data_IF_360528167651
#
_entry.id   IF_360528167651
#
_cell.length_a   1.000
_cell.length_b   1.000
_cell.length_c   1.000
_cell.angle_alpha   90.00
_cell.angle_beta   90.00
_cell.angle_gamma   90.00
#
_symmetry.space_group_name_H-M   'P 1'
#
loop_
_entity.id
_entity.type
_entity.pdbx_description
1 polymer ?
#
# COMPACT_ATOMS: atom_id res chain seq x y z
N UNK A 1 -75.30 -7.00 -89.24
CA UNK A 1 -75.93 -5.96 -89.09
C UNK A 1 -76.26 -5.17 -88.23
N UNK A 2 -75.56 -4.09 -88.30
CA UNK A 2 -76.26 -2.85 -87.77
C UNK A 2 -75.71 -2.51 -86.14
N UNK A 3 -75.08 -1.98 -86.26
CA UNK A 3 -74.32 -0.60 -85.32
C UNK A 3 -75.15 0.15 -84.36
N UNK A 4 -74.27 0.71 -83.86
CA UNK A 4 -74.21 1.76 -83.36
C UNK A 4 -73.27 2.77 -82.45
N UNK A 5 -72.52 3.68 -82.81
CA UNK A 5 -71.00 4.10 -82.04
C UNK A 5 -72.20 4.90 -80.98
N UNK A 6 -71.52 5.17 -79.60
CA UNK A 6 -71.64 5.85 -78.76
C UNK A 6 -70.41 6.26 -78.07
N UNK A 7 -69.66 7.34 -78.58
CA UNK A 7 -68.14 8.07 -77.75
C UNK A 7 -68.52 9.02 -76.63
N UNK A 8 -67.82 8.65 -75.18
CA UNK A 8 -68.07 9.18 -73.96
C UNK A 8 -66.62 9.97 -73.82
N UNK A 9 -66.45 11.38 -73.87
CA UNK A 9 -65.25 11.79 -73.04
C UNK A 9 -65.06 11.65 -71.67
N UNK A 10 -64.06 10.85 -71.31
CA UNK A 10 -64.21 10.92 -70.05
C UNK A 10 -62.58 11.94 -69.25
N UNK A 11 -62.83 12.75 -68.91
CA UNK A 11 -61.71 13.86 -68.22
C UNK A 11 -60.85 13.20 -67.32
N UNK A 12 -59.38 12.87 -67.35
CA UNK A 12 -58.52 12.56 -67.04
C UNK A 12 -58.22 13.67 -66.07
N UNK A 13 -58.46 13.37 -64.88
CA UNK A 13 -57.80 14.23 -63.63
C UNK A 13 -56.81 13.71 -63.38
N UNK A 14 -55.71 14.65 -63.61
CA UNK A 14 -54.13 14.27 -62.88
C UNK A 14 -54.14 14.02 -61.38
N UNK A 15 -53.79 13.26 -60.89
CA UNK A 15 -53.47 13.10 -59.30
C UNK A 15 -51.79 13.38 -59.13
N UNK A 16 -51.27 14.48 -59.19
CA UNK A 16 -49.58 14.67 -58.82
C UNK A 16 -49.77 14.54 -57.50
N UNK A 17 -48.78 12.86 -57.25
CA UNK A 17 -48.21 12.35 -56.19
C UNK A 17 -47.08 13.28 -55.59
N UNK A 18 -46.78 13.76 -54.97
CA UNK A 18 -45.87 14.39 -54.49
C UNK A 18 -44.86 13.48 -53.17
N UNK A 19 -43.94 12.85 -53.71
CA UNK A 19 -43.15 11.96 -53.14
C UNK A 19 -42.28 13.16 -52.00
N UNK A 20 -42.39 12.73 -50.29
CA UNK A 20 -42.10 13.30 -49.68
C UNK A 20 -40.98 12.69 -49.31
N UNK A 21 -39.43 12.74 -49.64
CA UNK A 21 -38.40 12.00 -49.76
C UNK A 21 -38.42 12.19 -47.94
N UNK A 22 -38.41 11.80 -47.04
CA UNK A 22 -37.84 11.81 -45.64
C UNK A 22 -36.42 11.47 -45.79
N UNK A 23 -35.72 12.24 -45.74
CA UNK A 23 -34.33 11.81 -45.42
C UNK A 23 -34.11 11.45 -43.53
N UNK A 24 -34.48 9.98 -44.05
CA UNK A 24 -33.67 9.49 -42.49
C UNK A 24 -32.36 9.73 -42.47
N UNK A 25 -32.07 10.63 -41.86
CA UNK A 25 -30.78 10.36 -41.26
C UNK A 25 -30.16 8.93 -40.49
N UNK A 26 -28.75 8.68 -40.80
CA UNK A 26 -28.42 7.23 -40.34
C UNK A 26 -28.72 7.32 -38.83
N UNK A 27 -28.92 6.36 -37.92
CA UNK A 27 -28.29 6.54 -36.79
C UNK A 27 -27.26 6.45 -35.88
N UNK A 28 -27.15 7.55 -35.43
CA UNK A 28 -26.05 7.44 -34.74
C UNK A 28 -25.59 6.80 -34.14
N UNK A 29 -24.37 6.35 -34.68
CA UNK A 29 -24.06 4.78 -33.44
C UNK A 29 -23.18 5.09 -32.16
N UNK A 30 -24.14 4.99 -31.31
CA UNK A 30 -23.39 5.39 -29.93
C UNK A 30 -22.87 4.48 -29.74
N UNK A 31 -21.43 4.61 -29.86
CA UNK A 31 -20.22 4.09 -29.01
C UNK A 31 -20.57 3.37 -27.44
N UNK A 32 -20.56 2.30 -27.32
CA UNK A 32 -20.52 2.12 -26.33
C UNK A 32 -20.34 2.37 -25.10
N UNK A 33 -20.37 2.95 -24.04
CA UNK A 33 -19.26 3.43 -23.35
C UNK A 33 -18.59 2.36 -22.47
N UNK A 34 -17.00 3.25 -22.82
CA UNK A 34 -15.94 2.01 -22.79
C UNK A 34 -16.37 1.51 -20.69
N UNK A 35 -16.50 0.09 -20.90
CA UNK A 35 -16.40 -0.71 -19.37
C UNK A 35 -15.16 0.11 -18.60
N UNK A 36 -16.17 0.24 -17.00
CA UNK A 36 -15.06 0.88 -15.77
C UNK A 36 -14.33 -0.10 -15.82
N UNK A 37 -12.87 0.33 -15.63
CA UNK A 37 -11.42 -0.40 -15.24
C UNK A 37 -11.55 -0.87 -14.03
N UNK A 38 -12.02 -2.18 -13.39
CA UNK A 38 -12.03 -3.01 -12.01
C UNK A 38 -10.47 -3.39 -12.03
N UNK A 39 -10.50 -3.08 -10.58
CA UNK A 39 -8.94 -3.20 -9.34
C UNK A 39 -9.50 -3.82 -8.23
N UNK A 40 -8.62 -5.17 -7.91
CA UNK A 40 -9.10 -5.89 -7.19
C UNK A 40 -7.73 -5.79 -6.01
N UNK A 41 -7.64 -5.20 -4.94
CA UNK A 41 -6.62 -4.73 -3.67
C UNK A 41 -6.59 -6.12 -2.69
N UNK A 42 -5.82 -6.22 -2.26
CA UNK A 42 -5.67 -7.64 -1.66
C UNK A 42 -4.65 -7.32 -0.23
N UNK A 43 -4.67 -7.29 0.70
CA UNK A 43 -3.66 -6.68 1.99
C UNK A 43 -4.22 -7.53 2.46
N UNK A 44 -3.14 -8.12 3.78
CA UNK A 44 -3.42 -8.73 5.31
C UNK A 44 -3.56 -7.89 6.26
N UNK A 45 -3.35 -6.56 6.15
CA UNK A 45 -3.02 -5.77 7.21
C UNK A 45 -4.06 -4.68 7.50
N UNK A 46 -5.44 -4.60 7.05
CA UNK A 46 -6.26 -3.19 7.04
C UNK A 46 -6.28 -2.86 8.27
N UNK A 47 -6.11 -3.70 9.67
CA UNK A 47 -5.96 -3.35 11.07
C UNK A 47 -5.13 -1.98 11.30
N UNK A 48 -3.84 -2.17 10.09
CA UNK A 48 -2.66 -1.56 10.75
C UNK A 48 -2.98 0.00 9.96
N UNK A 49 -3.14 1.22 10.99
CA UNK A 49 -3.05 2.51 10.27
C UNK A 49 -2.47 2.66 9.25
N UNK A 50 -1.38 2.78 8.94
CA UNK A 50 -0.33 3.16 7.91
C UNK A 50 -0.49 2.20 5.95
N UNK A 51 -1.37 0.79 6.37
CA UNK A 51 -1.79 -0.03 5.67
C UNK A 51 -3.10 0.71 5.13
N UNK A 52 -3.96 0.77 6.19
CA UNK A 52 -5.35 1.45 5.55
C UNK A 52 -5.27 2.79 5.03
N UNK A 53 -4.19 4.01 5.57
CA UNK A 53 -4.51 5.14 4.98
C UNK A 53 -3.45 5.17 3.63
N UNK A 54 -2.69 3.87 2.90
CA UNK A 54 -2.05 4.28 1.79
C UNK A 54 -3.06 3.49 0.59
N UNK A 55 -3.82 2.49 1.08
CA UNK A 55 -4.89 1.48 0.34
C UNK A 55 -5.79 2.90 0.43
N UNK A 56 -6.57 3.37 1.36
CA UNK A 56 -7.11 4.48 0.65
C UNK A 56 -7.25 5.67 -0.22
N UNK A 57 -5.43 6.00 -0.20
CA UNK A 57 -5.23 6.87 -0.91
C UNK A 57 -5.05 6.23 -2.31
N UNK A 58 -4.65 4.67 -2.44
CA UNK A 58 -4.74 4.27 -3.90
C UNK A 58 -5.98 4.93 -4.57
N UNK A 59 -7.52 4.23 -3.38
CA UNK A 59 -8.46 3.90 -3.69
C UNK A 59 -9.43 5.30 -4.33
N UNK A 60 -9.04 6.02 -3.23
CA UNK A 60 -8.76 7.75 -4.06
C UNK A 60 -8.53 8.04 -5.35
N UNK A 61 -7.12 7.53 -5.54
CA UNK A 61 -6.48 8.21 -7.20
C UNK A 61 -7.21 7.31 -7.98
N UNK A 62 -7.54 6.23 -7.69
CA UNK A 62 -8.20 5.30 -8.78
C UNK A 62 -9.51 5.64 -9.21
N UNK A 63 -10.00 5.59 -8.04
CA UNK A 63 -12.00 6.37 -8.45
C UNK A 63 -12.02 7.87 -9.06
N UNK A 64 -10.97 8.56 -8.85
CA UNK A 64 -10.77 9.49 -9.82
C UNK A 64 -10.68 9.33 -10.97
N UNK A 65 -9.93 8.20 -11.57
CA UNK A 65 -9.58 8.25 -12.95
C UNK A 65 -11.06 6.95 -13.52
N UNK A 66 -12.16 7.23 -12.59
CA UNK A 66 -13.26 6.29 -13.12
C UNK A 66 -12.61 4.77 -13.19
N UNK A 67 -12.05 4.43 -12.17
CA UNK A 67 -11.72 3.04 -12.19
C UNK A 67 -12.71 2.67 -10.48
N UNK A 68 -13.23 1.04 -10.71
CA UNK A 68 -13.69 0.88 -9.79
C UNK A 68 -12.93 -0.24 -8.84
N UNK A 69 -12.78 0.17 -7.62
CA UNK A 69 -11.63 -0.55 -6.61
C UNK A 69 -12.45 -1.48 -5.43
N UNK A 70 -12.31 -2.65 -5.50
CA UNK A 70 -12.57 -3.47 -4.43
C UNK A 70 -11.54 -3.86 -3.27
N UNK A 71 -11.60 -3.74 -2.25
CA UNK A 71 -10.36 -4.19 -1.42
C UNK A 71 -10.69 -5.14 -0.64
N UNK A 72 -9.67 -6.30 -0.24
CA UNK A 72 -10.08 -7.31 0.14
C UNK A 72 -8.74 -7.36 1.52
N UNK A 73 -9.32 -7.40 2.88
CA UNK A 73 -9.00 -7.93 4.35
C UNK A 73 -8.86 -9.31 4.48
N UNK A 74 -7.50 -9.75 4.47
CA UNK A 74 -7.69 -11.59 5.04
C UNK A 74 -7.13 -10.84 7.04
N UNK A 75 -7.05 -10.47 7.54
CA UNK A 75 -6.73 -10.18 8.89
C UNK A 75 -5.61 -10.99 8.90
N UNK A 76 -4.62 -10.94 8.49
CA UNK A 76 -3.07 -11.86 8.43
C UNK A 76 -3.04 -13.28 8.42
N UNK A 77 -4.60 -13.82 7.37
CA UNK A 77 -4.48 -15.31 6.71
C UNK A 77 -3.82 -14.93 5.74
N UNK A 78 -2.56 -15.35 5.47
CA UNK A 78 -1.97 -15.57 4.08
C UNK A 78 -2.17 -16.59 3.12
N UNK A 79 -3.12 -17.67 3.44
CA UNK A 79 -3.62 -18.96 2.61
C UNK A 79 -4.91 -18.08 2.06
N UNK A 80 -5.47 -17.49 3.59
CA UNK A 80 -7.41 -16.70 2.20
C UNK A 80 -6.23 -15.63 1.46
N UNK A 81 -5.25 -14.77 1.95
CA UNK A 81 -4.49 -14.09 0.59
C UNK A 81 -4.44 -14.66 -0.95
N UNK A 82 -3.77 -16.34 -0.65
CA UNK A 82 -3.86 -16.16 -1.99
C UNK A 82 -4.67 -16.87 -2.95
N UNK A 83 -6.44 -17.21 -2.08
CA UNK A 83 -7.67 -17.13 -2.46
C UNK A 83 -8.25 -16.42 -3.20
N UNK A 84 -7.72 -15.26 -2.19
CA UNK A 84 -8.60 -13.62 -2.40
C UNK A 84 -8.03 -13.40 -4.16
N UNK A 85 -6.65 -13.60 -4.03
CA UNK A 85 -6.19 -13.31 -5.30
C UNK A 85 -7.05 -14.21 -6.57
N UNK A 86 -6.95 -15.47 -6.49
CA UNK A 86 -7.91 -16.45 -7.42
C UNK A 86 -9.09 -16.12 -7.60
N UNK A 87 -9.66 -15.42 -6.46
CA UNK A 87 -11.27 -14.92 -6.60
C UNK A 87 -11.21 -13.76 -7.82
N UNK A 88 -9.88 -12.76 -7.67
CA UNK A 88 -10.38 -11.67 -8.22
C UNK A 88 -10.06 -11.99 -9.79
N UNK A 89 -9.02 -13.36 -9.64
CA UNK A 89 -8.58 -13.69 -11.09
C UNK A 89 -10.32 -14.43 -12.23
N UNK A 90 -10.74 -15.04 -10.90
CA UNK A 90 -12.34 -15.70 -11.88
C UNK A 90 -13.40 -14.52 -12.13
N UNK A 91 -13.00 -13.15 -10.98
CA UNK A 91 -13.45 -11.78 -11.53
C UNK A 91 -13.53 -11.65 -12.37
N UNK A 92 -12.38 -11.98 -13.38
CA UNK A 92 -11.58 -11.13 -14.41
C UNK A 92 -11.08 -9.71 -14.22
N UNK A 93 -11.21 -8.73 -13.14
CA UNK A 93 -10.20 -7.83 -12.96
C UNK A 93 -9.43 -7.32 -14.19
N UNK A 94 -9.13 -6.09 -14.30
CA UNK A 94 -8.32 -5.44 -15.32
C UNK A 94 -7.09 -5.24 -14.40
N UNK A 95 -6.90 -5.29 -13.16
CA UNK A 95 -5.21 -5.25 -12.41
C UNK A 95 -5.54 -6.02 -10.61
N UNK A 96 -4.55 -6.19 -10.40
CA UNK A 96 -4.94 -6.83 -8.98
C UNK A 96 -3.47 -5.90 -8.12
N UNK A 97 -3.92 -5.30 -7.08
CA UNK A 97 -2.62 -4.73 -6.30
C UNK A 97 -2.89 -5.55 -5.08
N UNK A 98 -0.89 -5.50 -4.74
CA UNK A 98 -1.02 -6.09 -3.47
C UNK A 98 -0.60 -5.05 -2.38
N UNK A 99 -1.70 -4.60 -1.37
CA UNK A 99 -1.17 -3.86 -0.18
C UNK A 99 -0.35 -4.47 0.59
N UNK A 100 1.10 -4.37 0.94
CA UNK A 100 1.77 -4.81 2.00
C UNK A 100 2.32 -5.93 2.36
N UNK A 101 1.54 -6.95 1.44
CA UNK A 101 1.59 -8.43 1.49
C UNK A 101 3.06 -9.09 1.08
N UNK A 102 3.36 -9.83 1.06
CA UNK A 102 5.03 -10.73 0.59
C UNK A 102 4.39 -11.69 -0.36
N UNK A 103 5.09 -11.33 -1.91
CA UNK A 103 4.71 -11.83 -2.80
C UNK A 103 5.22 -13.40 -2.89
N UNK A 104 6.15 -13.46 -1.94
CA UNK A 104 6.71 -15.45 -1.98
C UNK A 104 5.60 -15.42 -1.23
N UNK A 105 4.86 -15.42 -0.40
CA UNK A 105 3.83 -15.75 0.29
C UNK A 105 2.63 -16.16 -0.27
N UNK A 106 2.38 -15.57 -1.98
CA UNK A 106 1.50 -15.91 -2.77
C UNK A 106 1.91 -16.52 -3.79
N UNK A 107 2.43 -17.39 -4.26
CA UNK A 107 3.80 -17.73 -5.76
C UNK A 107 2.05 -18.38 -6.92
N UNK A 108 1.39 -19.05 -5.87
CA UNK A 108 0.03 -19.72 -6.55
C UNK A 108 -0.68 -18.71 -7.03
N UNK A 109 -1.12 -18.15 -5.94
CA UNK A 109 -2.02 -16.89 -6.58
C UNK A 109 -1.60 -15.48 -7.50
N UNK A 110 -0.03 -15.18 -8.04
CA UNK A 110 0.68 -14.75 -8.79
C UNK A 110 0.69 -15.60 -9.87
N UNK A 111 0.75 -17.29 -9.61
CA UNK A 111 0.76 -17.64 -11.34
C UNK A 111 -0.42 -17.87 -11.78
N UNK A 112 -2.13 -18.00 -10.96
CA UNK A 112 -3.49 -17.84 -11.51
C UNK A 112 -3.08 -16.12 -12.06
N UNK A 113 -2.84 -15.55 -11.76
CA UNK A 113 -2.94 -14.08 -12.58
C UNK A 113 -2.10 -13.90 -13.46
N UNK A 114 -0.87 -14.41 -13.59
CA UNK A 114 -0.15 -14.62 -14.90
C UNK A 114 -0.81 -15.34 -15.76
N UNK A 115 -1.22 -16.46 -15.50
CA UNK A 115 -2.19 -17.39 -16.77
C UNK A 115 -3.28 -17.02 -17.25
N UNK A 116 -4.02 -15.92 -16.49
CA UNK A 116 -5.03 -15.22 -16.83
C UNK A 116 -4.42 -13.99 -17.56
N UNK A 117 -3.02 -13.83 -17.65
CA UNK A 117 -2.63 -12.37 -18.56
C UNK A 117 -3.57 -10.91 -17.20
N UNK A 118 -3.89 -11.07 -16.37
CA UNK A 118 -4.02 -10.34 -15.06
C UNK A 118 -2.90 -9.35 -14.41
N UNK A 119 -2.32 -8.21 -14.41
CA UNK A 119 -1.08 -7.75 -14.49
C UNK A 119 -1.85 -7.36 -12.43
N UNK A 120 -0.12 -8.01 -11.75
CA UNK A 120 -0.18 -7.55 -10.31
C UNK A 120 0.57 -6.47 -9.96
N UNK A 121 0.46 -5.69 -9.36
CA UNK A 121 0.63 -4.39 -8.81
C UNK A 121 1.43 -4.76 -7.71
N UNK A 122 2.12 -3.36 -6.91
CA UNK A 122 2.80 -3.89 -4.61
C UNK A 122 2.82 -2.61 -4.64
N UNK A 123 1.91 -2.45 -3.45
CA UNK A 123 1.87 -0.83 -3.16
C UNK A 123 2.34 -1.48 -1.20
N UNK A 124 3.82 -0.97 -1.44
CA UNK A 124 4.90 -1.33 0.09
C UNK A 124 4.61 -2.78 0.21
N UNK A 125 4.70 -3.73 -0.93
CA UNK A 125 4.15 -4.92 -0.38
C UNK A 125 6.27 -5.57 -1.30
N UNK A 126 6.47 -6.70 -1.44
CA UNK A 126 7.90 -7.26 -1.81
C UNK A 126 7.72 -7.25 -3.85
N UNK A 127 9.17 -7.50 -4.20
CA UNK A 127 8.90 -8.12 -5.46
C UNK A 127 9.09 -9.75 -5.73
N UNK A 128 8.53 -10.17 -6.31
CA UNK A 128 8.57 -11.55 -6.78
C UNK A 128 7.91 -12.03 -7.98
N UNK A 129 8.58 -13.11 -8.71
CA UNK A 129 7.91 -13.23 -10.31
C UNK A 129 6.40 -13.36 -10.23
N UNK A 130 6.18 -12.38 -11.16
CA UNK A 130 4.22 -12.20 -11.12
C UNK A 130 4.11 -11.08 -10.48
N UNK A 131 4.72 -10.33 -9.95
CA UNK A 131 4.44 -9.04 -9.76
C UNK A 131 5.53 -8.07 -11.06
N UNK A 132 4.32 -7.30 -11.61
CA UNK A 132 4.85 -6.53 -12.55
C UNK A 132 5.44 -5.08 -12.03
N UNK A 133 5.51 -4.63 -10.92
CA UNK A 133 6.12 -3.53 -10.31
C UNK A 133 5.32 -3.49 -8.66
N UNK A 134 6.29 -3.21 -8.30
CA UNK A 134 5.99 -2.70 -6.68
C UNK A 134 6.78 -1.36 -6.32
N UNK A 135 5.57 -0.67 -5.89
CA UNK A 135 6.15 1.30 -5.47
C UNK A 135 6.23 1.10 -4.01
N UNK A 136 7.58 0.92 -3.29
CA UNK A 136 7.72 0.85 -1.78
C UNK A 136 9.00 1.59 -1.54
N UNK A 137 8.91 1.92 -0.40
CA UNK A 137 10.04 3.12 0.36
C UNK A 137 11.48 2.20 0.17
N UNK A 138 12.37 2.92 0.12
CA UNK A 138 13.97 2.27 -0.09
C UNK A 138 14.09 2.12 1.87
N UNK A 139 13.57 0.70 1.63
CA UNK A 139 13.33 0.13 3.19
C UNK A 139 15.11 0.10 3.85
N UNK A 140 16.22 0.09 3.28
CA UNK A 140 17.15 -0.18 3.16
C UNK A 140 17.90 1.01 3.72
N UNK A 141 17.65 1.91 3.01
CA UNK A 141 17.82 3.74 3.50
C UNK A 141 17.03 4.25 5.00
N UNK A 142 15.88 3.54 4.81
CA UNK A 142 15.02 3.80 6.19
C UNK A 142 15.80 3.34 7.15
N UNK A 143 16.20 1.70 6.94
CA UNK A 143 16.81 1.10 8.41
C UNK A 143 17.64 1.20 8.81
N UNK A 144 18.86 1.67 7.58
CA UNK A 144 20.20 2.59 8.08
C UNK A 144 19.84 4.15 8.84
N UNK A 145 19.53 4.50 8.23
CA UNK A 145 18.58 6.57 8.74
C UNK A 145 18.36 5.88 9.99
N UNK A 146 17.42 5.45 10.25
CA UNK A 146 16.37 5.38 11.46
C UNK A 146 17.84 4.51 12.92
N UNK A 147 18.70 4.02 12.74
CA UNK A 147 19.40 2.80 13.53
C UNK A 147 20.81 4.21 13.52
N UNK A 148 21.03 4.79 12.38
CA UNK A 148 21.97 6.15 12.51
C UNK A 148 21.32 7.26 13.60
N UNK A 149 20.56 7.29 13.20
CA UNK A 149 19.52 8.17 14.41
C UNK A 149 19.55 7.72 15.86
N UNK A 150 19.50 6.49 15.99
CA UNK A 150 18.87 5.89 17.43
C UNK A 150 20.97 5.97 17.86
N UNK A 151 21.49 5.76 17.29
CA UNK A 151 22.64 4.98 17.53
C UNK A 151 23.28 6.48 18.14
N UNK A 152 23.03 7.75 17.56
CA UNK A 152 23.67 9.26 17.75
C UNK A 152 23.01 9.54 19.48
N UNK A 153 21.82 9.41 19.48
CA UNK A 153 20.92 9.85 20.42
C UNK A 153 21.47 8.66 21.73
N UNK A 154 21.91 7.83 21.61
CA UNK A 154 22.75 7.22 22.39
C UNK A 154 24.03 7.18 22.92
N UNK A 155 24.62 8.44 22.27
CA UNK A 155 25.95 8.40 22.08
C UNK A 155 26.77 7.68 21.79
N UNK A 156 26.48 6.68 20.83
CA UNK A 156 27.36 5.84 20.45
C UNK A 156 27.65 4.30 21.34
N UNK A 157 26.60 4.37 22.56
CA UNK A 157 26.93 3.20 23.56
C UNK A 157 25.81 2.52 24.16
N UNK A 158 25.51 1.40 24.59
CA UNK A 158 24.51 0.84 25.05
C UNK A 158 23.73 -0.26 24.55
N UNK A 159 22.64 -0.75 25.22
CA UNK A 159 22.00 -1.82 25.01
C UNK A 159 21.07 -1.66 24.44
N UNK A 160 20.62 -2.15 22.93
CA UNK A 160 19.80 -1.51 22.15
C UNK A 160 18.49 -3.04 22.23
N UNK A 161 16.76 -2.47 22.12
CA UNK A 161 16.08 -3.49 21.56
C UNK A 161 15.60 -3.71 20.03
N UNK A 162 15.43 -4.33 19.34
CA UNK A 162 15.07 -4.46 17.72
C UNK A 162 13.45 -4.78 17.74
N UNK A 163 12.57 -4.23 17.71
CA UNK A 163 11.14 -4.75 17.25
C UNK A 163 10.67 -5.17 15.68
N UNK A 164 10.62 -6.19 15.61
CA UNK A 164 10.48 -7.03 14.26
C UNK A 164 9.51 -7.35 14.08
N UNK A 165 8.98 -7.46 12.44
CA UNK A 165 7.79 -8.22 12.02
C UNK A 165 8.25 -9.14 10.32
N UNK A 166 8.87 -10.00 10.67
CA UNK A 166 9.57 -10.56 9.51
C UNK A 166 8.15 -11.02 8.12
N UNK A 167 6.98 -11.29 8.48
CA UNK A 167 6.12 -11.67 7.35
C UNK A 167 6.06 -10.18 6.23
N UNK A 168 6.65 -9.13 7.31
CA UNK A 168 6.44 -7.93 6.11
C UNK A 168 8.00 -7.67 5.28
N UNK A 169 7.85 -7.32 4.03
CA UNK A 169 9.24 -7.53 3.82
C UNK A 169 10.13 -6.31 3.80
N UNK A 170 9.15 -5.85 4.08
CA UNK A 170 9.86 -3.93 4.22
C UNK A 170 10.40 -3.48 5.34
N UNK A 171 9.49 -4.57 6.83
CA UNK A 171 10.20 -4.82 7.60
C UNK A 171 11.29 -5.26 7.94
N UNK A 172 11.24 -6.21 7.47
CA UNK A 172 12.70 -7.37 7.53
C UNK A 172 13.93 -6.65 7.06
N UNK A 173 13.83 -5.73 5.30
CA UNK A 173 14.82 -4.89 4.98
C UNK A 173 15.32 -3.72 6.08
N UNK A 174 14.43 -2.80 6.27
CA UNK A 174 14.51 -2.03 7.59
C UNK A 174 15.76 -2.94 8.47
N UNK A 175 15.11 -3.94 9.47
CA UNK A 175 15.78 -4.40 10.28
C UNK A 175 16.75 -4.97 10.02
N UNK A 176 17.03 -5.55 8.85
CA UNK A 176 18.52 -5.87 8.40
C UNK A 176 19.77 -4.52 8.49
N UNK A 177 18.94 -4.15 8.02
CA UNK A 177 19.84 -2.73 7.49
C UNK A 177 20.20 -1.78 8.97
N UNK A 178 19.14 -1.82 9.64
CA UNK A 178 19.80 -1.34 11.02
C UNK A 178 20.44 -2.61 12.25
N UNK A 179 20.57 -3.67 11.64
CA UNK A 179 21.25 -4.28 12.53
C UNK A 179 23.09 -4.41 12.16
N UNK A 180 22.98 -4.41 10.60
CA UNK A 180 24.51 -3.92 9.70
C UNK A 180 24.87 -2.63 10.89
N UNK A 181 23.84 -1.55 10.94
CA UNK A 181 24.37 -0.09 10.95
C UNK A 181 24.34 -0.45 12.79
N UNK A 182 23.90 -1.22 13.97
CA UNK A 182 24.52 -0.78 14.92
C UNK A 182 25.63 -1.76 15.27
N UNK A 183 25.86 -2.86 14.43
CA UNK A 183 27.41 -3.67 14.56
C UNK A 183 28.27 -2.82 13.78
N UNK A 184 28.55 -1.83 13.31
CA UNK A 184 29.28 -0.78 13.00
C UNK A 184 29.88 -0.15 14.00
N UNK A 185 29.03 0.44 15.08
CA UNK A 185 28.78 0.75 16.74
C UNK A 185 29.59 0.09 17.48
N UNK A 186 30.99 -0.10 18.30
CA UNK A 186 31.48 -1.33 18.95
C UNK A 186 31.01 -1.43 20.19
N UNK A 187 30.34 -0.23 20.89
CA UNK A 187 29.58 -0.01 21.88
C UNK A 187 28.28 -0.10 22.27
N UNK A 188 27.70 -0.04 21.10
CA UNK A 188 25.91 -0.80 20.88
C UNK A 188 26.25 -2.31 20.81
N UNK A 189 25.52 -2.62 22.07
CA UNK A 189 25.00 -4.08 21.79
C UNK A 189 23.04 -4.36 21.52
N UNK A 190 23.00 -4.91 20.26
CA UNK A 190 21.61 -5.80 19.97
C UNK A 190 21.47 -6.57 21.20
N UNK A 191 20.79 -6.59 22.24
CA UNK A 191 20.15 -7.55 23.11
C UNK A 191 19.48 -8.36 22.73
N UNK A 192 18.53 -7.63 22.37
CA UNK A 192 16.93 -8.62 21.76
C UNK A 192 16.62 -8.39 20.24
N UNK A 193 16.03 -9.55 19.61
CA UNK A 193 15.23 -9.02 18.59
C UNK A 193 14.07 -9.58 19.10
N UNK A 194 12.87 -9.00 18.94
CA UNK A 194 11.61 -9.54 19.26
C UNK A 194 10.71 -9.29 17.78
N UNK A 195 9.95 -9.92 17.76
CA UNK A 195 8.67 -10.10 16.79
C UNK A 195 7.53 -9.55 17.36
N UNK A 196 6.96 -8.73 16.63
CA UNK A 196 5.60 -8.15 16.74
C UNK A 196 4.63 -8.34 16.49
N UNK A 197 3.43 -9.30 17.15
CA UNK A 197 2.59 -9.40 16.28
C UNK A 197 1.33 -8.59 16.00
N UNK A 198 0.91 -8.84 14.38
CA UNK A 198 -0.19 -8.12 13.94
C UNK A 198 -1.35 -8.61 13.63
N UNK A 199 -2.59 -8.48 13.93
CA UNK A 199 -3.47 -7.30 14.55
C UNK A 199 -2.90 -6.87 15.83
N UNK A 200 -2.63 -5.47 16.36
CA UNK A 200 -2.70 -5.23 17.78
C UNK A 200 -1.04 -5.18 18.07
N UNK A 201 0.07 -4.33 17.55
CA UNK A 201 1.23 -3.89 17.74
C UNK A 201 1.55 -3.07 18.57
N UNK A 202 0.70 -2.38 18.87
CA UNK A 202 0.86 -1.52 20.30
C UNK A 202 0.95 -2.15 21.69
N UNK A 203 -0.29 -2.48 21.53
CA UNK A 203 -0.53 -3.56 23.16
C UNK A 203 0.61 -5.16 23.10
N UNK A 204 1.06 -5.21 21.73
CA UNK A 204 1.92 -6.71 21.84
C UNK A 204 3.33 -5.69 22.60
N UNK A 205 3.83 -4.98 21.67
CA UNK A 205 5.15 -4.16 21.81
C UNK A 205 4.96 -3.64 23.64
N UNK A 206 3.84 -3.17 23.78
CA UNK A 206 3.47 -2.35 25.24
C UNK A 206 4.12 -3.57 26.27
N UNK A 207 3.69 -4.70 26.09
CA UNK A 207 3.71 -6.07 26.71
C UNK A 207 4.93 -6.45 26.65
N UNK A 208 5.81 -6.65 25.70
CA UNK A 208 6.71 -6.83 25.70
C UNK A 208 7.74 -6.29 25.82
N UNK A 209 7.87 -4.80 26.21
CA UNK A 209 8.51 -4.01 26.51
C UNK A 209 8.29 -3.80 28.37
N UNK A 210 6.96 -4.15 28.66
CA UNK A 210 7.41 -4.43 30.49
C UNK A 210 7.95 -5.57 30.97
N UNK A 211 7.44 -6.67 30.29
CA UNK A 211 9.04 -8.03 30.47
C UNK A 211 10.09 -7.51 30.35
N UNK A 212 10.91 -6.96 29.75
CA UNK A 212 11.78 -6.47 29.21
C UNK A 212 12.57 -5.72 30.23
N UNK A 213 11.51 -4.26 30.56
CA UNK A 213 12.26 -3.64 32.02
C UNK A 213 12.20 -4.17 33.21
N UNK A 214 11.33 -5.50 33.51
CA UNK A 214 11.59 -6.50 34.32
C UNK A 214 12.50 -7.16 34.35
N UNK A 215 13.17 -7.96 33.15
CA UNK A 215 14.60 -8.63 33.34
C UNK A 215 15.36 -7.74 32.82
N UNK A 216 15.74 -6.13 32.60
CA UNK A 216 16.89 -5.53 32.68
C UNK A 216 16.51 -4.17 33.62
N UNK A 217 15.90 -4.51 34.93
CA UNK A 217 15.68 -2.89 35.76
C UNK A 217 16.09 -1.96 35.72
N UNK A 218 17.30 -2.31 35.96
CA UNK A 218 18.26 -0.92 36.22
C UNK A 218 18.48 0.46 35.42
N UNK A 219 18.33 1.11 35.80
CA UNK A 219 18.39 2.32 34.86
C UNK A 219 19.61 2.50 33.83
N UNK A 220 19.15 2.66 32.60
CA UNK A 220 20.45 2.49 31.68
C UNK A 220 20.97 0.95 31.29
N UNK A 221 19.99 -0.09 31.68
CA UNK A 221 20.43 -1.14 30.96
C UNK A 221 19.84 -1.37 29.75
N UNK A 222 18.84 -0.96 29.25
CA UNK A 222 18.67 -0.39 28.37
C UNK A 222 18.62 0.77 27.70
N UNK A 223 19.53 1.13 26.31
CA UNK A 223 19.79 2.35 25.86
C UNK A 223 18.70 3.18 25.26
N UNK A 224 18.16 1.93 24.27
CA UNK A 224 17.50 2.24 23.20
C UNK A 224 16.92 1.23 23.09
N UNK A 225 15.69 1.39 22.17
CA UNK A 225 14.42 0.53 21.27
C UNK A 225 14.23 0.88 19.61
N UNK A 226 14.41 0.45 19.07
CA UNK A 226 14.44 0.32 17.49
C UNK A 226 13.10 -0.20 17.13
N UNK A 227 12.21 0.44 16.91
CA UNK A 227 10.97 -0.35 15.85
C UNK A 227 11.17 -0.45 14.60
N UNK A 228 10.94 -1.16 13.76
CA UNK A 228 10.37 -1.39 12.52
C UNK A 228 9.27 -0.64 12.02
N UNK A 229 8.04 -0.12 12.59
CA UNK A 229 7.54 0.84 12.43
C UNK A 229 7.47 1.75 13.49
N UNK A 230 5.96 2.60 13.29
CA UNK A 230 5.75 3.35 14.67
C UNK A 230 4.74 3.04 15.79
N UNK A 231 4.13 1.89 15.36
CA UNK A 231 3.20 1.46 16.21
C UNK A 231 3.58 0.59 17.45
N UNK A 232 4.60 -0.13 17.03
CA UNK A 232 5.37 -0.94 18.13
C UNK A 232 6.26 0.16 18.82
N UNK A 233 6.60 1.24 18.49
CA UNK A 233 7.17 2.09 18.90
C UNK A 233 6.70 3.12 20.21
N UNK A 234 5.56 3.15 19.63
CA UNK A 234 4.38 3.78 20.35
C UNK A 234 4.11 2.88 21.91
N UNK A 235 3.86 1.50 21.45
CA UNK A 235 4.07 1.03 22.79
C UNK A 235 4.81 0.54 23.79
N UNK A 236 6.31 0.62 23.10
CA UNK A 236 7.92 0.48 24.12
C UNK A 236 7.59 1.96 24.62
N UNK A 237 7.14 3.54 24.01
CA UNK A 237 7.34 4.74 24.71
C UNK A 237 6.12 4.24 25.97
N UNK A 238 4.88 3.72 25.51
CA UNK A 238 3.90 3.64 26.97
C UNK A 238 4.36 3.05 28.14
N UNK A 239 5.24 1.71 27.68
CA UNK A 239 5.92 1.06 28.95
C UNK A 239 6.55 1.95 29.38
N UNK A 240 7.49 2.35 28.73
CA UNK A 240 9.22 3.10 29.32
C UNK A 240 8.39 4.47 29.98
N UNK A 241 7.17 5.51 29.86
CA UNK A 241 6.79 5.99 30.48
C UNK A 241 6.08 5.56 32.09
N UNK A 242 5.63 4.49 31.83
CA UNK A 242 4.70 3.78 32.82
C UNK A 242 5.61 3.54 33.96
N UNK A 243 6.81 2.39 33.76
CA UNK A 243 7.93 2.39 34.75
C UNK A 243 8.68 3.75 35.01
N UNK A 244 8.66 4.71 34.68
CA UNK A 244 9.37 5.82 35.15
C UNK A 244 11.15 5.66 34.34
N UNK A 245 11.01 4.83 33.25
CA UNK A 245 12.02 4.63 32.08
C UNK A 245 12.22 6.00 30.83
N UNK A 246 12.39 7.09 31.30
CA UNK A 246 12.29 8.08 30.28
C UNK A 246 13.21 8.19 29.83
N UNK A 247 14.68 7.77 30.23
CA UNK A 247 16.13 7.67 29.93
C UNK A 247 15.84 6.80 28.79
N UNK A 248 15.47 5.93 28.35
CA UNK A 248 15.24 4.77 26.86
C UNK A 248 15.23 5.56 25.81
N UNK A 249 15.52 5.92 24.66
CA UNK A 249 15.76 6.48 23.05
C UNK A 249 14.77 5.58 22.30
N UNK A 250 13.49 5.67 22.26
CA UNK A 250 12.59 5.08 20.91
C UNK A 250 12.52 5.39 19.38
N UNK A 251 12.71 4.94 18.46
CA UNK A 251 13.23 5.06 17.47
C UNK A 251 11.73 4.59 16.47
N UNK A 252 11.13 4.88 15.50
CA UNK A 252 9.96 4.46 14.51
C UNK A 252 10.07 4.72 13.64
N UNK A 253 9.60 4.03 12.48
CA UNK A 253 9.36 4.61 11.23
C UNK A 253 7.61 4.28 10.78
N UNK A 254 7.69 5.02 9.84
CA UNK A 254 6.85 5.86 8.87
C UNK A 254 5.98 7.14 9.26
N UNK A 255 6.51 8.08 10.38
CA UNK A 255 6.22 9.19 10.36
C UNK A 255 4.57 9.24 10.63
N UNK A 256 4.19 8.71 11.49
CA UNK A 256 2.21 8.42 11.86
C UNK A 256 2.14 10.04 12.49
N UNK A 257 0.72 10.54 12.17
CA UNK A 257 0.23 11.32 13.38
C UNK A 257 0.87 11.29 14.82
N UNK A 258 0.51 10.41 15.47
CA UNK A 258 0.65 9.69 16.71
C UNK A 258 1.66 9.96 16.86
N UNK A 259 3.35 9.78 16.43
CA UNK A 259 4.61 9.03 16.40
C UNK A 259 4.69 10.89 16.25
N UNK A 260 4.52 11.77 15.77
CA UNK A 260 4.76 13.08 15.37
C UNK A 260 4.27 14.05 16.74
N UNK A 261 3.20 13.31 17.06
CA UNK A 261 2.71 13.95 18.57
C UNK A 261 3.48 13.75 19.44
N UNK A 262 4.19 12.76 19.49
CA UNK A 262 4.36 11.80 20.63
C UNK A 262 6.03 12.38 20.83
N UNK A 263 6.75 12.43 19.47
CA UNK A 263 7.89 13.07 19.30
C UNK A 263 8.16 14.59 19.29
N UNK A 264 7.03 15.48 19.39
CA UNK A 264 6.90 17.03 19.85
C UNK A 264 6.96 17.33 21.38
N UNK A 265 6.25 15.70 22.08
CA UNK A 265 6.72 16.62 23.39
C UNK A 265 7.85 16.03 23.77
N UNK A 266 9.05 15.46 23.09
CA UNK A 266 10.56 15.83 23.40
C UNK A 266 10.71 14.47 24.72
N UNK A 267 9.63 13.57 24.61
CA UNK A 267 10.03 12.17 25.79
C UNK A 267 10.81 11.15 25.06
N UNK A 268 10.66 9.77 25.19
CA UNK A 268 11.34 8.91 25.09
C UNK A 268 10.80 8.29 23.56
N UNK A 269 9.85 9.06 22.95
CA UNK A 269 10.04 8.54 21.16
C UNK A 269 10.83 10.00 20.90
N UNK A 270 12.26 10.14 20.23
CA UNK A 270 13.08 10.86 20.13
C UNK A 270 12.68 10.97 18.18
N UNK A 271 12.62 10.07 17.66
CA UNK A 271 12.08 10.52 16.13
C UNK A 271 11.60 9.50 15.12
N UNK A 272 11.18 9.78 14.01
CA UNK A 272 10.71 8.72 13.33
C UNK A 272 10.88 8.97 11.75
N UNK A 273 11.51 8.05 10.98
CA UNK A 273 11.26 8.21 9.56
C UNK A 273 10.19 8.20 8.75
N UNK A 274 9.85 9.24 8.18
CA UNK A 274 8.47 8.92 7.69
C UNK A 274 8.56 8.38 6.24
N UNK A 275 7.75 7.82 5.80
CA UNK A 275 7.27 6.88 4.81
C UNK A 275 6.55 8.03 3.93
N UNK A 276 6.24 8.37 2.46
CA UNK A 276 5.59 9.13 1.66
C UNK A 276 4.11 7.96 1.00
N UNK A 277 3.48 7.85 2.32
CA UNK A 277 2.93 6.93 1.45
C UNK A 277 1.53 7.72 -0.01
N UNK A 278 1.79 9.20 0.24
CA UNK A 278 0.58 9.24 -0.76
C UNK A 278 1.40 9.55 -2.56
N UNK A 279 2.65 9.62 -2.01
CA UNK A 279 3.48 9.36 -3.40
C UNK A 279 3.66 7.55 -4.02
N UNK A 280 3.89 6.73 -2.79
CA UNK A 280 3.70 5.58 -3.09
C UNK A 280 1.65 5.27 -3.86
N UNK A 281 0.71 5.63 -3.65
CA UNK A 281 -0.75 5.56 -3.98
C UNK A 281 -0.86 6.35 -5.16
N UNK A 282 0.19 7.32 -5.46
CA UNK A 282 -0.17 8.13 -6.56
C UNK A 282 0.38 7.43 -7.98
N UNK A 283 1.67 7.19 -7.30
CA UNK A 283 2.86 6.21 -8.60
C UNK A 283 2.52 4.62 -8.71
N UNK A 284 1.18 4.40 -8.22
CA UNK A 284 1.04 2.69 -8.61
C UNK A 284 -0.71 3.12 -9.09
N UNK A 285 -1.14 4.26 -8.88
CA UNK A 285 -2.46 4.55 -9.68
C UNK A 285 -1.99 5.19 -11.22
N UNK A 286 -0.57 5.84 -11.33
CA UNK A 286 0.06 6.08 -12.31
C UNK A 286 0.43 5.17 -13.31
N UNK A 287 1.02 3.99 -12.68
CA UNK A 287 1.31 3.02 -13.96
C UNK A 287 0.82 2.32 -13.59
N UNK A 288 -0.43 1.95 -13.29
CA UNK A 288 -1.43 1.47 -13.62
C UNK A 288 -2.16 2.02 -14.79
N UNK A 289 -2.42 3.11 -14.74
CA UNK A 289 -2.97 3.89 -16.00
C UNK A 289 -2.08 3.81 -17.33
N UNK A 290 -0.95 4.03 -16.95
CA UNK A 290 0.35 3.87 -18.03
C UNK A 290 -0.01 2.19 -18.68
N UNK A 291 0.05 1.70 -17.77
CA UNK A 291 -0.28 -0.42 -18.37
C UNK A 291 -0.98 -0.22 -19.42
N UNK A 292 -3.13 0.45 -18.44
CA UNK A 292 -3.59 0.41 -19.73
C UNK A 292 -3.79 0.86 -20.01
N UNK A 293 -3.38 2.03 -21.05
CA UNK A 293 -2.60 2.68 -22.39
C UNK A 293 -1.56 1.80 -22.95
N UNK A 294 -1.15 0.49 -22.85
CA UNK A 294 -0.30 -0.25 -23.67
C UNK A 294 1.66 0.24 -22.90
N UNK A 295 1.77 0.67 -22.23
CA UNK A 295 3.23 0.96 -21.69
C UNK A 295 3.20 0.19 -20.30
N UNK A 296 4.39 -0.40 -20.68
CA UNK A 296 4.32 -1.34 -19.49
C UNK A 296 5.45 -0.81 -18.52
N UNK A 297 5.55 -0.89 -17.40
CA UNK A 297 6.88 -0.25 -16.42
C UNK A 297 8.43 -0.08 -17.27
N UNK A 298 9.81 0.58 -17.01
CA UNK A 298 10.72 0.38 -17.03
C UNK A 298 11.66 -0.05 -16.53
N UNK A 299 10.68 -0.40 -14.76
CA UNK A 299 11.58 -1.12 -13.82
C UNK A 299 10.12 -2.23 -12.83
N UNK A 300 10.43 -3.46 -12.17
CA UNK A 300 9.94 -3.96 -11.39
C UNK A 300 9.90 -3.82 -9.82
N UNK A 301 10.81 -2.65 -9.70
CA UNK A 301 10.60 -1.64 -8.38
C UNK A 301 11.19 -0.31 -8.65
N UNK A 302 10.10 0.45 -7.82
CA UNK A 302 10.08 1.68 -7.68
C UNK A 302 10.24 2.07 -6.48
N UNK A 303 11.21 2.54 -5.87
CA UNK A 303 11.40 3.23 -4.59
C UNK A 303 11.20 4.77 -4.32
N UNK A 304 10.55 4.99 -3.33
CA UNK A 304 10.28 6.16 -2.90
C UNK A 304 10.88 6.41 -1.33
N UNK A 305 12.00 8.09 -1.87
CA UNK A 305 12.50 8.04 -0.52
C UNK A 305 11.88 8.63 0.61
N UNK A 306 12.61 8.41 2.21
CA UNK A 306 11.97 8.92 3.36
C UNK A 306 12.47 9.93 3.48
N UNK A 307 11.80 10.73 4.83
CA UNK A 307 12.60 11.67 5.40
C UNK A 307 12.37 11.62 7.17
N UNK A 308 13.91 12.04 7.74
CA UNK A 308 13.67 12.16 9.06
C UNK A 308 12.74 13.00 9.47
N UNK A 309 11.48 12.52 10.90
CA UNK A 309 10.82 13.26 12.02
C UNK A 309 11.79 13.32 13.13
N UNK A 310 11.67 14.99 13.52
CA UNK A 310 12.65 14.63 15.11
C UNK A 310 11.39 16.05 15.86
N UNK A 311 11.61 16.61 16.73
CA UNK A 311 11.18 17.36 17.65
C UNK A 311 11.21 18.78 16.81
N UNK A 312 12.21 18.88 16.13
CA UNK A 312 12.33 19.96 14.84
C UNK A 312 11.44 20.24 13.90
N UNK A 313 10.53 18.94 13.31
CA UNK A 313 10.08 19.12 12.10
C UNK A 313 8.78 18.47 12.61
N UNK A 314 8.17 17.74 13.68
CA UNK A 314 7.39 16.92 13.65
C UNK A 314 5.66 17.98 13.92
N UNK A 315 5.90 18.61 13.33
CA UNK A 315 4.83 19.63 13.64
C UNK A 315 3.97 19.60 12.31
#
# INVERSE_FOLDING_TARGET
>A
MDMIRRRSSYLTLGVVAALLAACAAPPVATTPAARKKTIAVVTPYMANETTKYVIDQFKKQAEAKGWQVTVTDTAADFNLLVTRIKDAVTQKVDAIVLGMGDPAQMTQGLEAASQANIPVFGIDAGNAPGVLVNVTSDNTALGKLSAETLAKAINGQGNVIMFTHDPHPGVRARAAAAAETFAAYPNIKVIEKKHIEVPGPVDNARKITEDLLTAYPESGSIAGIWAGWDEPALGAVQAALAANRTEIKVMGIDGTAFAKAEIAKKGPFIASVAQDFDAMAAKTAELIEAYFNGKKPESDLILIPGRLITAENAQ
#
